data_IF_598020533449
#
_entry.id   IF_598020533449
#
_cell.length_a   1.000
_cell.length_b   1.000
_cell.length_c   1.000
_cell.angle_alpha   90.00
_cell.angle_beta   90.00
_cell.angle_gamma   90.00
#
_symmetry.space_group_name_H-M   'P 1'
#
loop_
_entity.id
_entity.type
_entity.pdbx_description
1 polymer ?
#
# COMPACT_ATOMS: atom_id res chain seq x y z
N UNK A 1 -13.59 -36.86 -15.39
CA UNK A 1 -12.92 -35.76 -14.79
C UNK A 1 -13.44 -34.56 -15.29
N UNK A 2 -14.56 -33.60 -13.97
CA UNK A 2 -15.08 -32.90 -15.12
C UNK A 2 -14.36 -31.29 -15.29
N UNK A 3 -15.22 -30.60 -16.38
CA UNK A 3 -15.07 -28.87 -16.99
C UNK A 3 -13.96 -28.33 -15.96
N UNK A 4 -14.63 -28.40 -14.52
CA UNK A 4 -14.27 -27.57 -13.31
C UNK A 4 -12.85 -28.47 -12.93
N UNK A 5 -12.40 -29.45 -12.97
CA UNK A 5 -11.22 -29.93 -12.47
C UNK A 5 -9.96 -29.45 -13.61
N UNK A 6 -10.73 -29.99 -14.67
CA UNK A 6 -9.68 -29.47 -16.24
C UNK A 6 -9.44 -28.12 -15.90
N UNK A 7 -10.65 -27.52 -15.88
CA UNK A 7 -9.84 -25.73 -16.18
C UNK A 7 -9.50 -25.24 -14.92
N UNK A 8 -9.13 -25.76 -14.15
CA UNK A 8 -8.53 -25.32 -12.94
C UNK A 8 -6.87 -25.75 -12.90
N UNK A 9 -7.13 -27.20 -13.46
CA UNK A 9 -5.27 -27.35 -13.81
C UNK A 9 -4.96 -27.03 -15.33
N UNK A 10 -5.42 -26.90 -15.78
CA UNK A 10 -5.13 -25.76 -17.26
C UNK A 10 -4.88 -24.31 -16.60
N UNK A 11 -5.89 -23.71 -16.04
CA UNK A 11 -5.78 -22.50 -15.63
C UNK A 11 -4.29 -22.17 -14.65
N UNK A 12 -4.14 -23.26 -14.19
CA UNK A 12 -3.39 -22.84 -12.41
C UNK A 12 -1.52 -23.26 -13.48
N UNK A 13 -1.81 -24.25 -14.56
CA UNK A 13 -0.54 -24.55 -15.12
C UNK A 13 -0.18 -23.31 -16.25
N UNK A 14 -1.19 -22.79 -16.70
CA UNK A 14 -0.99 -21.70 -18.01
C UNK A 14 -0.51 -20.25 -17.70
N UNK A 15 -1.25 -20.14 -16.30
CA UNK A 15 -1.28 -18.87 -15.56
C UNK A 15 -0.68 -17.98 -14.92
N UNK A 16 0.20 -19.58 -14.42
CA UNK A 16 1.03 -19.07 -13.19
C UNK A 16 1.97 -18.24 -12.89
N UNK A 17 2.40 -18.29 -14.21
CA UNK A 17 3.80 -17.38 -14.35
C UNK A 17 3.21 -16.14 -14.37
N UNK A 18 2.24 -16.08 -14.93
CA UNK A 18 1.76 -14.75 -15.34
C UNK A 18 1.20 -14.11 -14.08
N UNK A 19 0.25 -14.77 -13.67
CA UNK A 19 -0.25 -14.69 -12.16
C UNK A 19 0.83 -13.96 -11.43
N UNK A 20 1.99 -14.89 -11.16
CA UNK A 20 3.15 -14.22 -10.36
C UNK A 20 3.74 -12.86 -10.48
N UNK A 21 3.55 -12.58 -12.33
CA UNK A 21 4.39 -11.32 -12.68
C UNK A 21 3.59 -10.54 -12.41
N UNK A 22 1.89 -10.51 -12.64
CA UNK A 22 1.55 -9.43 -12.63
C UNK A 22 1.25 -9.04 -10.58
N UNK A 23 1.31 -10.43 -9.56
CA UNK A 23 1.37 -9.46 -8.67
C UNK A 23 2.47 -9.18 -8.15
N UNK A 24 3.91 -9.30 -8.78
CA UNK A 24 5.30 -8.82 -8.35
C UNK A 24 5.19 -7.33 -9.05
N UNK A 25 4.14 -7.01 -10.07
CA UNK A 25 4.38 -5.18 -10.78
C UNK A 25 3.02 -5.01 -9.44
N UNK A 26 2.03 -5.79 -9.56
CA UNK A 26 1.30 -5.10 -8.14
C UNK A 26 2.12 -4.58 -6.95
N UNK A 27 2.64 -5.34 -6.21
CA UNK A 27 3.50 -5.18 -5.08
C UNK A 27 4.48 -4.18 -5.38
N UNK A 28 5.04 -4.40 -6.42
CA UNK A 28 5.79 -3.27 -6.45
C UNK A 28 5.17 -1.55 -6.63
N UNK A 29 4.35 -1.38 -7.35
CA UNK A 29 3.68 -0.15 -7.26
C UNK A 29 3.36 -0.06 -5.46
N UNK A 30 2.64 -0.69 -4.86
CA UNK A 30 2.28 -0.77 -3.77
C UNK A 30 3.32 -0.82 -2.96
N UNK A 31 4.45 -0.90 -3.04
CA UNK A 31 5.96 -0.52 -1.93
C UNK A 31 6.40 0.74 -2.42
N UNK A 32 6.29 1.28 -3.93
CA UNK A 32 6.47 2.25 -4.30
C UNK A 32 5.50 3.52 -3.57
N UNK A 33 3.95 3.37 -3.50
CA UNK A 33 3.04 4.42 -3.28
C UNK A 33 3.13 4.41 -1.75
N UNK A 34 3.68 3.44 -1.01
CA UNK A 34 3.18 3.39 0.51
C UNK A 34 4.91 4.36 0.95
N UNK A 35 6.14 4.03 -0.22
CA UNK A 35 7.27 5.14 0.38
C UNK A 35 7.26 6.67 0.09
N UNK A 36 6.48 6.79 -1.14
CA UNK A 36 6.17 8.14 -1.53
C UNK A 36 4.91 8.46 -0.60
N UNK A 37 3.67 7.92 -0.13
CA UNK A 37 3.21 8.61 0.99
C UNK A 37 3.43 8.79 2.63
N UNK A 38 4.66 7.72 2.45
CA UNK A 38 5.72 7.88 3.94
C UNK A 38 6.50 8.64 3.96
N UNK A 39 6.90 9.24 2.91
CA UNK A 39 7.79 9.95 3.13
C UNK A 39 6.92 11.25 2.82
N UNK A 40 5.99 11.61 2.19
CA UNK A 40 5.34 12.74 2.38
C UNK A 40 5.04 13.14 3.90
N UNK A 41 3.99 12.34 4.34
CA UNK A 41 3.51 12.13 5.81
C UNK A 41 4.76 12.38 6.61
N UNK A 42 6.08 12.02 6.86
CA UNK A 42 7.10 12.01 7.33
C UNK A 42 7.71 13.04 7.03
N UNK A 43 7.82 13.75 6.18
CA UNK A 43 8.58 14.89 5.87
C UNK A 43 8.51 15.80 6.63
N UNK A 44 9.95 17.09 6.64
CA UNK A 44 9.43 18.19 7.59
C UNK A 44 9.66 19.20 6.52
N UNK A 45 8.44 19.03 5.54
CA UNK A 45 8.12 19.88 4.52
C UNK A 45 6.87 20.94 5.05
N UNK A 46 5.78 20.65 6.47
CA UNK A 46 5.58 21.11 7.35
C UNK A 46 6.16 22.02 8.15
N UNK A 47 7.47 21.68 9.00
CA UNK A 47 8.13 22.75 9.65
C UNK A 47 8.80 23.60 8.68
N UNK A 48 9.03 23.59 7.41
CA UNK A 48 9.61 24.49 6.52
C UNK A 48 9.09 25.30 6.03
N UNK A 49 7.40 25.11 5.90
CA UNK A 49 6.49 25.65 5.54
C UNK A 49 5.80 26.69 6.41
N UNK A 50 5.91 25.92 7.64
CA UNK A 50 5.56 26.95 8.82
C UNK A 50 6.77 27.95 9.55
N UNK A 51 7.85 27.77 8.91
CA UNK A 51 8.97 28.46 9.21
C UNK A 51 8.93 29.54 7.98
N UNK A 52 8.96 29.28 6.82
CA UNK A 52 8.28 30.69 5.53
C UNK A 52 7.24 31.30 5.98
N UNK A 53 6.49 30.97 6.65
CA UNK A 53 4.97 31.42 6.76
C UNK A 53 5.68 32.52 7.85
N UNK A 54 6.07 32.00 8.90
CA UNK A 54 5.98 32.25 10.28
C UNK A 54 7.28 34.14 9.99
N UNK A 55 8.38 33.84 8.71
CA UNK A 55 9.54 34.45 8.31
C UNK A 55 8.44 35.56 7.76
N UNK A 56 7.36 34.93 6.86
CA UNK A 56 6.91 36.42 5.81
C UNK A 56 6.17 37.46 6.60
N UNK A 57 5.52 36.47 7.99
CA UNK A 57 4.46 37.26 8.76
C UNK A 57 5.79 38.71 9.58
N UNK A 58 6.89 37.90 10.23
CA UNK A 58 7.77 38.58 10.59
C UNK A 58 8.40 39.98 9.88
N UNK A 59 8.62 39.40 8.40
CA UNK A 59 8.82 40.51 7.84
C UNK A 59 7.33 41.65 7.89
N UNK A 60 6.62 41.68 7.34
CA UNK A 60 4.88 42.24 7.75
C UNK A 60 4.79 42.84 8.91
N UNK A 61 5.26 42.57 10.02
CA UNK A 61 5.31 43.25 11.77
C UNK A 61 6.00 43.89 11.13
N UNK A 62 7.65 43.74 10.69
CA UNK A 62 8.62 45.23 10.84
C UNK A 62 8.16 45.81 9.87
N UNK A 63 7.31 45.97 9.23
CA UNK A 63 6.80 47.12 8.19
C UNK A 63 5.63 47.80 8.83
N UNK A 64 4.51 46.83 9.78
CA UNK A 64 3.85 47.68 10.26
C UNK A 64 4.30 48.89 11.26
N UNK A 65 5.23 47.88 11.95
CA UNK A 65 5.52 48.69 13.25
C UNK A 65 6.67 50.49 12.79
N UNK A 66 7.71 49.85 11.46
CA UNK A 66 7.79 51.41 10.73
C UNK A 66 6.43 52.09 10.13
N UNK A 67 5.38 51.73 10.14
CA UNK A 67 4.39 52.29 9.35
C UNK A 67 4.17 54.27 9.91
N UNK A 68 4.11 55.18 9.26
CA UNK A 68 3.91 56.16 9.68
C UNK A 68 2.48 56.36 10.30
N UNK A 69 1.58 55.78 10.02
CA UNK A 69 -0.15 55.84 10.14
C UNK A 69 -0.21 55.15 11.62
N UNK A 70 0.69 54.05 12.30
CA UNK A 70 0.68 53.59 13.02
C UNK A 70 1.95 53.41 13.75
N UNK A 71 2.78 53.86 14.27
CA UNK A 71 4.04 53.53 14.29
C UNK A 71 4.23 52.65 16.02
N UNK A 72 5.32 51.74 15.71
CA UNK A 72 5.46 50.67 16.63
C UNK A 72 4.18 49.76 16.90
N UNK A 73 3.20 49.58 17.99
CA UNK A 73 2.75 48.56 18.53
C UNK A 73 0.91 49.06 18.27
N UNK A 74 1.13 49.15 16.93
CA UNK A 74 0.09 49.33 16.44
C UNK A 74 -1.19 48.22 16.38
N UNK A 75 -2.54 48.73 15.86
CA UNK A 75 -3.43 47.10 15.91
C UNK A 75 -3.22 46.20 14.64
N UNK A 76 -2.62 46.85 13.67
CA UNK A 76 -2.44 46.01 12.70
C UNK A 76 -1.10 45.26 13.41
N UNK A 77 0.26 46.13 13.66
CA UNK A 77 1.13 44.77 14.57
C UNK A 77 0.74 43.52 15.15
N UNK A 78 0.05 43.99 16.20
CA UNK A 78 -0.80 43.40 17.22
C UNK A 78 -1.62 42.30 16.58
N UNK A 79 -2.27 42.67 15.26
CA UNK A 79 -2.86 41.35 14.70
C UNK A 79 -2.06 40.45 13.95
N UNK A 80 -0.70 41.01 13.63
CA UNK A 80 -0.05 40.23 12.91
C UNK A 80 0.73 39.31 14.16
N UNK A 81 1.22 39.98 15.11
CA UNK A 81 1.76 38.65 16.40
C UNK A 81 0.09 37.75 16.98
N UNK A 82 -0.91 38.43 16.89
CA UNK A 82 -1.89 37.29 17.07
C UNK A 82 -1.76 36.02 16.00
N UNK A 83 -1.80 36.50 15.00
CA UNK A 83 -1.47 35.79 13.46
C UNK A 83 -0.68 34.60 14.04
N UNK A 84 1.04 35.21 14.20
CA UNK A 84 1.75 33.97 14.48
C UNK A 84 1.29 33.34 15.89
N UNK A 85 1.46 33.88 16.74
CA UNK A 85 0.97 33.00 18.04
C UNK A 85 0.01 31.90 17.62
N UNK A 86 -0.97 32.44 16.89
CA UNK A 86 -1.99 31.62 16.60
C UNK A 86 -1.47 29.97 15.98
N UNK A 87 -0.25 30.43 14.49
CA UNK A 87 0.57 29.09 13.82
C UNK A 87 1.48 28.77 14.66
N UNK A 88 2.08 28.75 15.76
CA UNK A 88 3.24 28.50 16.41
C UNK A 88 2.32 28.44 17.96
N UNK A 89 1.10 28.67 18.30
CA UNK A 89 0.51 28.14 19.48
C UNK A 89 1.12 28.45 20.81
N UNK A 90 1.77 29.30 20.63
CA UNK A 90 3.22 29.90 21.56
C UNK A 90 2.54 31.28 21.59
N UNK A 91 2.35 32.29 23.09
CA UNK A 91 2.37 33.58 23.48
C UNK A 91 3.58 34.08 23.38
N UNK A 92 3.44 35.35 22.54
CA UNK A 92 4.64 36.10 22.16
C UNK A 92 4.71 37.35 23.03
N UNK A 93 5.86 37.50 23.56
CA UNK A 93 6.10 38.43 25.20
C UNK A 93 5.87 40.04 24.63
N UNK A 94 4.82 40.65 24.39
CA UNK A 94 4.67 42.34 24.13
C UNK A 94 5.73 42.93 24.53
N UNK A 95 6.79 43.90 23.39
CA UNK A 95 7.97 44.98 24.41
C UNK A 95 7.43 46.27 23.97
N UNK A 96 7.71 47.23 25.10
CA UNK A 96 7.57 47.95 25.19
C UNK A 96 8.25 48.57 24.52
N UNK A 97 6.75 50.07 23.83
CA UNK A 97 7.03 51.21 22.89
C UNK A 97 8.43 51.95 23.29
N UNK A 98 9.74 51.75 22.79
CA UNK A 98 10.83 52.99 23.51
C UNK A 98 11.00 54.12 22.80
N UNK A 99 9.52 54.56 21.79
CA UNK A 99 9.38 55.45 21.14
C UNK A 99 9.30 55.47 19.71
N UNK A 100 8.99 57.12 19.07
CA UNK A 100 8.43 56.65 17.78
C UNK A 100 9.79 57.56 16.71
N UNK A 101 11.27 57.44 17.14
CA UNK A 101 12.01 57.62 16.35
C UNK A 101 12.40 56.62 15.24
N UNK A 102 12.42 56.70 14.44
CA UNK A 102 12.94 55.74 12.84
C UNK A 102 14.02 54.66 13.45
N UNK A 103 14.92 55.28 14.22
CA UNK A 103 16.04 54.45 14.90
C UNK A 103 15.12 53.09 16.10
N UNK A 104 14.32 53.62 17.04
CA UNK A 104 14.05 53.24 17.75
C UNK A 104 12.91 52.14 17.27
N UNK A 105 11.90 52.37 16.45
CA UNK A 105 11.20 52.04 15.51
C UNK A 105 11.92 50.51 14.88
N UNK A 106 12.82 50.63 14.29
CA UNK A 106 13.78 49.90 13.35
C UNK A 106 14.55 49.17 14.75
N UNK A 107 14.89 49.45 15.73
CA UNK A 107 15.18 48.31 16.69
C UNK A 107 14.20 47.89 17.53
N UNK A 108 13.24 48.08 17.59
CA UNK A 108 11.70 47.25 17.82
C UNK A 108 11.36 46.31 17.08
N UNK A 109 11.71 46.37 15.53
CA UNK A 109 11.34 45.32 14.12
C UNK A 109 12.09 44.06 14.86
N UNK A 110 13.37 44.58 14.80
CA UNK A 110 14.71 44.06 14.94
C UNK A 110 14.64 42.84 16.31
N UNK A 111 14.26 43.28 17.05
CA UNK A 111 13.66 42.92 18.67
C UNK A 111 12.81 41.90 18.46
N UNK A 112 11.67 41.93 17.90
CA UNK A 112 10.83 41.18 17.82
C UNK A 112 11.14 39.66 16.32
N UNK A 113 11.54 40.44 15.37
CA UNK A 113 12.48 39.38 14.31
C UNK A 113 13.84 38.48 15.44
N UNK A 114 14.18 38.57 16.50
CA UNK A 114 15.31 38.25 17.26
C UNK A 114 14.45 37.21 18.10
N UNK A 115 13.34 38.15 18.78
CA UNK A 115 12.53 37.30 19.76
C UNK A 115 11.43 36.26 18.63
N UNK A 116 11.29 36.43 17.50
CA UNK A 116 10.86 34.73 17.05
C UNK A 116 11.10 33.98 16.05
N UNK A 117 12.34 34.40 15.30
CA UNK A 117 13.28 33.84 14.51
C UNK A 117 14.41 33.60 14.98
N UNK A 118 15.38 34.63 16.02
CA UNK A 118 16.06 34.04 16.83
C UNK A 118 16.82 32.33 17.02
N UNK A 119 18.19 32.12 16.88
CA UNK A 119 18.36 31.07 17.86
C UNK A 119 17.58 30.25 18.81
N UNK A 120 17.23 31.18 19.64
CA UNK A 120 16.26 30.98 20.62
C UNK A 120 14.97 31.33 20.59
N UNK A 121 14.62 31.66 19.85
CA UNK A 121 13.56 32.24 19.50
C UNK A 121 12.29 31.43 19.74
N UNK A 122 10.46 31.72 19.60
CA UNK A 122 9.62 31.36 20.18
C UNK A 122 9.37 30.89 19.39
N UNK A 123 9.63 30.53 18.16
CA UNK A 123 9.27 29.92 16.75
C UNK A 123 10.15 28.28 16.70
N UNK A 124 11.99 28.33 17.23
CA UNK A 124 12.49 27.39 17.27
C UNK A 124 12.27 26.57 18.66
N UNK A 125 11.78 27.34 19.73
CA UNK A 125 11.37 26.73 21.09
C UNK A 125 9.63 26.26 20.98
N UNK A 126 9.15 26.58 19.80
CA UNK A 126 7.70 26.02 19.51
C UNK A 126 7.37 24.59 19.85
N UNK A 127 6.07 24.16 20.50
CA UNK A 127 5.90 22.41 20.62
C UNK A 127 5.15 22.03 19.03
N UNK A 128 5.12 23.11 18.97
CA UNK A 128 4.75 22.80 17.38
C UNK A 128 5.47 22.23 16.33
N UNK A 129 6.54 23.03 16.40
CA UNK A 129 8.03 23.05 15.90
C UNK A 129 8.48 21.72 16.01
N UNK A 130 8.69 21.39 17.36
CA UNK A 130 8.95 20.30 17.70
C UNK A 130 8.88 18.71 17.35
N UNK A 131 7.28 19.04 17.21
CA UNK A 131 6.58 17.84 16.55
C UNK A 131 6.99 17.91 14.82
N UNK A 132 6.63 19.05 14.68
CA UNK A 132 7.31 18.77 13.18
C UNK A 132 8.47 17.94 12.90
N UNK A 133 9.66 18.59 13.73
CA UNK A 133 10.88 18.10 13.45
C UNK A 133 11.47 16.75 14.27
N UNK A 134 10.28 16.03 14.80
CA UNK A 134 11.10 14.94 15.93
C UNK A 134 12.20 14.08 15.24
N UNK A 135 13.05 13.97 15.62
CA UNK A 135 14.52 13.23 15.16
C UNK A 135 13.97 11.21 15.12
N UNK A 136 13.09 10.71 15.67
CA UNK A 136 11.99 9.72 15.35
C UNK A 136 11.57 10.11 14.13
N UNK A 137 11.29 10.64 13.69
CA UNK A 137 10.21 10.74 11.57
C UNK A 137 11.31 10.53 11.11
N UNK A 138 12.73 11.64 11.33
CA UNK A 138 13.72 11.46 10.57
C UNK A 138 14.59 10.38 10.39
N UNK A 139 14.08 9.71 11.67
CA UNK A 139 15.71 8.39 11.68
C UNK A 139 14.60 7.37 10.76
N UNK A 140 13.33 7.23 11.09
CA UNK A 140 12.10 6.50 10.37
C UNK A 140 12.03 6.31 8.82
N UNK A 141 12.20 8.04 8.50
CA UNK A 141 12.18 8.20 6.96
C UNK A 141 13.76 7.65 6.11
N UNK A 142 14.51 7.60 6.87
CA UNK A 142 15.64 6.67 6.19
C UNK A 142 15.56 5.13 6.27
N UNK A 143 15.17 4.71 7.55
CA UNK A 143 14.38 3.20 7.97
C UNK A 143 13.65 2.65 6.43
N UNK A 144 12.56 3.87 6.62
CA UNK A 144 11.77 3.43 5.38
C UNK A 144 12.55 3.11 4.06
N UNK A 145 13.45 4.18 3.76
CA UNK A 145 14.13 3.84 2.35
C UNK A 145 14.95 2.36 2.14
N UNK A 146 15.71 2.19 3.36
CA UNK A 146 16.40 1.15 3.65
C UNK A 146 15.72 0.19 3.37
N UNK A 147 14.53 -0.36 3.91
CA UNK A 147 13.76 -1.00 4.03
C UNK A 147 13.16 -1.48 2.53
N UNK A 148 12.42 -0.65 2.16
CA UNK A 148 11.97 -0.85 1.12
C UNK A 148 12.65 -0.62 -0.37
N UNK A 149 14.02 -0.29 -0.39
CA UNK A 149 14.46 -0.05 -1.75
C UNK A 149 15.34 -1.37 -1.88
N UNK A 150 15.87 -2.22 -0.91
CA UNK A 150 16.47 -3.64 -1.04
C UNK A 150 14.84 -4.25 -1.87
N UNK A 151 13.95 -4.26 -1.13
CA UNK A 151 12.84 -4.95 -2.04
C UNK A 151 12.37 -4.84 -3.08
N UNK A 152 12.01 -3.55 -3.82
CA UNK A 152 12.18 -3.04 -4.86
C UNK A 152 12.98 -3.66 -5.92
N UNK A 153 14.32 -3.72 -5.61
CA UNK A 153 15.14 -4.40 -6.33
C UNK A 153 15.21 -5.43 -6.55
N UNK A 154 14.75 -6.49 -5.65
CA UNK A 154 14.49 -7.81 -5.23
C UNK A 154 13.22 -8.45 -6.15
N UNK A 155 12.41 -7.11 -6.14
CA UNK A 155 11.19 -7.82 -7.15
C UNK A 155 11.32 -7.61 -8.50
N UNK A 156 12.06 -6.21 -8.60
CA UNK A 156 12.49 -6.05 -10.14
C UNK A 156 13.09 -7.01 -10.77
N UNK A 157 14.42 -7.49 -9.76
CA UNK A 157 15.17 -8.64 -10.04
C UNK A 157 14.36 -9.38 -10.36
N UNK A 158 13.72 -10.35 -9.13
CA UNK A 158 12.96 -11.37 -9.59
C UNK A 158 11.81 -11.86 -11.03
N UNK A 159 11.45 -10.72 -11.57
CA UNK A 159 10.47 -10.11 -12.17
C UNK A 159 11.05 -10.68 -13.55
N UNK A 160 12.39 -9.83 -13.95
CA UNK A 160 13.14 -10.31 -14.68
C UNK A 160 13.76 -11.19 -15.16
N UNK A 161 14.27 -12.10 -14.22
CA UNK A 161 14.76 -13.32 -13.74
C UNK A 161 13.95 -14.42 -14.33
N UNK A 162 11.94 -14.25 -13.83
CA UNK A 162 11.17 -15.14 -14.61
C UNK A 162 11.21 -14.48 -16.33
N UNK A 163 10.65 -13.69 -16.58
CA UNK A 163 10.95 -13.13 -17.92
C UNK A 163 12.31 -14.01 -19.35
N UNK A 164 13.74 -14.41 -18.07
CA UNK A 164 14.85 -15.04 -18.95
C UNK A 164 14.00 -16.55 -18.46
N UNK A 165 13.85 -17.17 -17.65
CA UNK A 165 13.95 -18.55 -17.39
C UNK A 165 12.46 -18.81 -16.44
N UNK A 166 12.00 -19.36 -17.07
CA UNK A 166 10.32 -19.66 -16.19
C UNK A 166 10.86 -21.21 -15.75
N UNK A 167 11.12 -21.44 -14.46
CA UNK A 167 11.55 -22.84 -13.74
C UNK A 167 10.79 -22.90 -12.57
N UNK A 168 10.75 -23.57 -12.18
CA UNK A 168 9.95 -23.99 -10.52
C UNK A 168 10.91 -23.11 -9.35
N UNK A 169 12.09 -23.41 -9.46
CA UNK A 169 13.05 -22.72 -8.87
C UNK A 169 13.05 -20.81 -8.94
N UNK A 170 13.06 -20.57 -9.89
CA UNK A 170 12.55 -18.98 -9.92
C UNK A 170 10.93 -18.51 -9.86
N UNK A 171 10.14 -19.55 -9.76
CA UNK A 171 8.79 -19.13 -9.53
C UNK A 171 8.45 -19.02 -7.98
N UNK A 172 9.49 -20.28 -7.28
CA UNK A 172 9.19 -20.24 -5.81
C UNK A 172 10.12 -18.96 -4.93
N UNK A 173 11.39 -18.61 -5.72
CA UNK A 173 12.24 -17.17 -5.06
C UNK A 173 10.98 -16.20 -5.68
N UNK A 174 10.28 -16.01 -6.46
CA UNK A 174 9.72 -15.14 -6.53
C UNK A 174 8.22 -14.59 -5.85
N UNK A 175 8.04 -16.07 -5.48
CA UNK A 175 7.05 -16.07 -4.39
C UNK A 175 7.20 -15.76 -2.96
N UNK A 176 8.18 -16.01 -2.81
CA UNK A 176 9.30 -15.82 -1.59
C UNK A 176 9.57 -14.33 -1.46
N UNK A 177 9.90 -13.36 -2.63
CA UNK A 177 10.33 -11.79 -2.85
C UNK A 177 8.99 -11.40 -2.58
N UNK A 178 7.58 -11.58 -3.03
CA UNK A 178 6.38 -11.36 -2.40
C UNK A 178 6.18 -10.97 -1.43
N UNK A 179 6.29 -12.32 -0.38
CA UNK A 179 5.92 -12.81 0.98
C UNK A 179 6.98 -11.43 2.13
N UNK A 180 7.75 -11.62 1.35
CA UNK A 180 8.83 -10.28 1.95
C UNK A 180 8.40 -8.85 1.69
N UNK A 181 7.73 -8.58 0.27
CA UNK A 181 7.61 -7.42 0.48
C UNK A 181 6.24 -6.93 0.89
N UNK A 182 5.54 -7.79 1.34
CA UNK A 182 4.17 -7.71 1.78
C UNK A 182 4.42 -7.82 3.22
N UNK A 183 5.56 -8.66 4.00
CA UNK A 183 5.79 -8.21 5.36
C UNK A 183 6.38 -6.83 5.43
N UNK A 184 6.93 -6.48 4.63
CA UNK A 184 8.15 -5.02 5.05
C UNK A 184 6.80 -4.15 4.54
N UNK A 185 6.06 -4.32 3.59
CA UNK A 185 4.95 -2.97 3.11
C UNK A 185 3.83 -3.19 4.47
N UNK A 186 3.48 -3.98 5.47
CA UNK A 186 2.71 -3.98 6.53
C UNK A 186 3.55 -3.40 7.44
N UNK A 187 4.70 -3.74 7.84
CA UNK A 187 5.38 -3.30 8.84
C UNK A 187 5.77 -1.46 8.59
N UNK A 188 5.86 -1.80 7.35
CA UNK A 188 5.86 0.28 7.29
C UNK A 188 4.02 0.91 7.48
N UNK A 189 3.84 0.16 6.61
CA UNK A 189 2.65 1.20 6.79
C UNK A 189 1.90 1.25 8.07
N UNK A 190 1.93 0.42 9.08
CA UNK A 190 1.87 0.40 10.29
C UNK A 190 2.69 1.20 11.24
N UNK A 191 3.86 0.89 10.97
CA UNK A 191 4.65 2.30 11.52
C UNK A 191 4.42 3.40 11.41
N UNK A 192 4.14 3.50 10.33
CA UNK A 192 3.91 4.99 9.51
C UNK A 192 2.72 5.72 9.96
N UNK A 193 1.95 4.96 9.97
CA UNK A 193 0.64 4.88 10.62
C UNK A 193 0.41 5.28 12.35
N UNK A 194 1.38 4.85 13.05
CA UNK A 194 1.63 4.97 14.43
C UNK A 194 2.11 6.14 15.01
N UNK A 195 3.29 6.55 14.05
CA UNK A 195 4.03 7.88 14.22
C UNK A 195 3.15 9.11 13.09
N UNK A 196 2.14 9.19 12.64
CA UNK A 196 1.72 10.11 11.81
C UNK A 196 -0.40 10.16 12.19
N UNK A 197 -0.38 9.99 13.40
CA UNK A 197 -1.60 10.48 13.76
C UNK A 197 -2.62 11.12 13.70
N UNK A 198 -2.09 12.50 13.42
CA UNK A 198 -3.14 13.79 13.01
C UNK A 198 -3.37 13.80 11.43
N UNK A 199 -2.82 12.92 10.87
CA UNK A 199 -2.53 13.41 9.14
C UNK A 199 -2.91 11.87 8.57
N UNK A 200 -3.89 11.92 7.79
CA UNK A 200 -4.60 11.00 7.34
C UNK A 200 -3.71 10.23 6.19
N UNK A 201 -3.21 9.04 6.51
CA UNK A 201 -1.88 8.32 5.95
C UNK A 201 -3.15 7.05 5.27
N UNK A 202 -3.23 6.58 4.40
CA UNK A 202 -3.66 5.48 3.73
C UNK A 202 -2.96 4.40 3.58
N UNK A 203 -2.93 3.28 3.46
CA UNK A 203 -2.48 1.94 3.34
C UNK A 203 -3.25 0.63 3.38
N UNK A 204 -3.25 -0.02 2.84
CA UNK A 204 -3.86 -1.30 2.91
C UNK A 204 -3.36 -2.17 4.09
N UNK A 205 -4.22 -2.28 4.73
CA UNK A 205 -3.99 -2.99 5.91
C UNK A 205 -4.36 -4.66 5.86
N UNK A 206 -4.94 -5.26 4.58
CA UNK A 206 -5.44 -6.43 4.26
C UNK A 206 -4.43 -7.12 3.14
N UNK A 207 -3.49 -6.32 3.01
CA UNK A 207 -2.25 -6.82 2.00
C UNK A 207 -1.71 -8.42 2.54
N UNK A 208 -2.07 -9.01 0.94
CA UNK A 208 -1.93 -10.65 1.59
C UNK A 208 -0.74 -11.00 0.29
N UNK A 209 -0.37 -12.05 -0.06
CA UNK A 209 -0.16 -12.91 -1.35
C UNK A 209 -1.07 -13.51 -1.50
N UNK A 210 -1.54 -13.11 -2.95
CA UNK A 210 -2.88 -14.00 -3.57
C UNK A 210 -2.57 -15.31 -4.16
N UNK A 211 -0.63 -15.72 -4.52
CA UNK A 211 -0.48 -16.81 -5.20
C UNK A 211 -0.30 -17.90 -4.21
N UNK A 212 -0.35 -17.96 -2.91
CA UNK A 212 -0.89 -18.63 -2.06
C UNK A 212 -1.19 -19.92 -2.03
N UNK A 213 -2.77 -19.27 -2.66
CA UNK A 213 -4.19 -20.08 -3.37
C UNK A 213 -4.26 -20.40 -4.78
N UNK A 214 -3.16 -20.71 -5.65
CA UNK A 214 -2.99 -21.47 -7.05
C UNK A 214 -3.43 -22.83 -6.65
N UNK A 215 -4.10 -23.27 -7.85
CA UNK A 215 -4.45 -24.36 -7.46
C UNK A 215 -5.77 -24.80 -7.23
N UNK A 216 -6.32 -23.72 -6.24
CA UNK A 216 -7.55 -23.93 -5.18
C UNK A 216 -8.41 -24.11 -6.41
N UNK A 217 -9.96 -24.74 -6.93
CA UNK A 217 -10.74 -24.54 -7.78
C UNK A 217 -11.55 -22.76 -7.26
N UNK A 218 -11.62 -22.48 -6.38
CA UNK A 218 -12.95 -21.56 -5.86
C UNK A 218 -11.74 -20.22 -6.04
N UNK A 219 -10.34 -19.95 -6.24
CA UNK A 219 -9.27 -18.86 -6.19
C UNK A 219 -9.34 -18.98 -7.55
N UNK A 220 -9.31 -20.42 -9.08
CA UNK A 220 -9.11 -20.84 -10.15
C UNK A 220 -10.34 -19.71 -10.71
N UNK A 221 -11.50 -19.85 -10.41
CA UNK A 221 -12.61 -19.00 -11.14
C UNK A 221 -12.70 -17.55 -10.39
N UNK A 222 -11.97 -17.56 -9.06
CA UNK A 222 -11.97 -15.85 -8.85
C UNK A 222 -11.26 -14.87 -9.96
N UNK A 223 -10.22 -15.48 -10.07
CA UNK A 223 -8.77 -15.27 -10.66
C UNK A 223 -9.48 -15.21 -12.36
N UNK A 224 -9.97 -15.91 -12.99
CA UNK A 224 -9.87 -15.90 -14.03
C UNK A 224 -11.32 -15.01 -14.54
N UNK A 225 -12.33 -14.44 -13.52
CA UNK A 225 -13.03 -13.87 -13.89
C UNK A 225 -12.92 -12.69 -13.53
N UNK A 226 -11.22 -11.85 -12.86
CA UNK A 226 -11.11 -10.75 -12.75
C UNK A 226 -9.73 -10.48 -13.96
N UNK A 227 -9.48 -11.53 -14.27
CA UNK A 227 -8.92 -11.63 -15.43
C UNK A 227 -9.22 -12.22 -17.16
N UNK A 228 -10.39 -11.54 -17.39
CA UNK A 228 -11.65 -12.52 -18.35
C UNK A 228 -11.15 -11.56 -19.55
N UNK A 229 -9.89 -10.55 -19.48
CA UNK A 229 -9.31 -9.67 -20.43
C UNK A 229 -7.99 -9.98 -21.06
N UNK A 230 -7.82 -11.50 -20.08
CA UNK A 230 -6.33 -12.06 -20.88
C UNK A 230 -6.68 -13.36 -21.38
N UNK A 231 -6.15 -13.43 -22.88
CA UNK A 231 -6.87 -14.42 -23.90
C UNK A 231 -6.32 -15.67 -23.76
N UNK A 232 -5.20 -15.77 -22.59
CA UNK A 232 -5.11 -16.95 -21.54
C UNK A 232 -6.28 -17.65 -21.27
N UNK A 233 -7.29 -17.10 -20.23
CA UNK A 233 -8.09 -17.81 -19.76
C UNK A 233 -9.10 -18.57 -20.89
N UNK A 234 -9.56 -17.31 -21.72
CA UNK A 234 -10.03 -18.49 -22.56
C UNK A 234 -9.93 -19.41 -23.52
N UNK A 235 -8.35 -20.09 -23.76
CA UNK A 235 -8.00 -20.95 -23.97
C UNK A 235 -8.02 -21.91 -22.75
N UNK A 236 -7.99 -21.61 -21.60
CA UNK A 236 -8.43 -22.92 -20.41
C UNK A 236 -9.39 -22.92 -20.77
N UNK A 237 -10.51 -22.30 -20.60
CA UNK A 237 -11.65 -22.39 -20.88
C UNK A 237 -12.53 -23.15 -22.07
N UNK A 238 -11.86 -22.96 -23.20
CA UNK A 238 -11.86 -23.43 -24.23
C UNK A 238 -11.50 -24.74 -24.23
N UNK A 239 -10.29 -25.46 -23.70
CA UNK A 239 -9.48 -26.30 -23.90
C UNK A 239 -9.90 -27.43 -22.90
N UNK A 240 -10.65 -27.04 -21.84
CA UNK A 240 -11.20 -27.83 -21.20
C UNK A 240 -12.47 -28.37 -21.24
N UNK A 241 -13.44 -27.22 -21.94
CA UNK A 241 -14.78 -27.65 -22.59
C UNK A 241 -14.71 -28.73 -23.22
N UNK A 242 -13.42 -28.47 -24.62
CA UNK A 242 -13.23 -29.06 -25.88
C UNK A 242 -12.57 -30.58 -25.26
N UNK A 243 -12.05 -31.03 -24.51
CA UNK A 243 -12.04 -32.31 -23.55
C UNK A 243 -13.05 -33.14 -23.04
N UNK A 244 -13.81 -31.83 -21.91
CA UNK A 244 -14.78 -32.71 -21.73
C UNK A 244 -15.98 -32.75 -22.79
N UNK A 245 -16.24 -32.71 -23.74
CA UNK A 245 -17.17 -32.58 -24.85
C UNK A 245 -16.26 -33.96 -25.55
N UNK A 246 -15.45 -33.99 -26.06
CA UNK A 246 -14.40 -34.47 -26.89
C UNK A 246 -14.47 -36.24 -26.82
N UNK A 247 -13.67 -36.02 -25.36
CA UNK A 247 -13.58 -37.48 -24.48
C UNK A 247 -14.60 -38.35 -24.72
N UNK A 248 -15.95 -38.33 -24.66
CA UNK A 248 -17.04 -38.71 -23.94
C UNK A 248 -17.97 -38.82 -25.72
N UNK A 249 -17.93 -37.84 -26.68
CA UNK A 249 -17.81 -38.53 -28.17
C UNK A 249 -17.38 -39.64 -28.99
N UNK A 250 -15.86 -39.10 -28.80
CA UNK A 250 -14.98 -40.21 -29.02
C UNK A 250 -15.41 -42.23 -28.11
N UNK A 251 -15.54 -41.71 -26.78
CA UNK A 251 -16.17 -43.36 -26.51
C UNK A 251 -17.45 -43.60 -26.88
N UNK A 252 -18.47 -43.09 -27.36
CA UNK A 252 -19.57 -43.16 -27.57
C UNK A 252 -19.46 -43.72 -29.21
N UNK A 253 -18.34 -43.27 -29.98
CA UNK A 253 -18.45 -43.20 -31.29
C UNK A 253 -17.58 -44.75 -31.15
N UNK A 254 -16.28 -45.08 -30.52
CA UNK A 254 -15.56 -45.95 -30.68
C UNK A 254 -16.38 -47.37 -29.67
N UNK A 255 -16.79 -46.86 -28.56
CA UNK A 255 -17.53 -48.02 -27.90
C UNK A 255 -18.75 -49.29 -28.98
N UNK A 256 -18.48 -50.16 -29.49
CA UNK A 256 -19.51 -50.94 -30.23
C UNK A 256 -20.46 -50.83 -29.23
N UNK A 257 -21.60 -50.43 -29.73
CA UNK A 257 -23.09 -50.32 -29.53
C UNK A 257 -23.48 -51.82 -29.36
N UNK A 258 -23.29 -52.69 -28.42
CA UNK A 258 -23.89 -54.26 -28.06
C UNK A 258 -24.81 -54.26 -29.08
N UNK A 259 -24.84 -55.42 -30.08
CA UNK A 259 -26.07 -56.15 -30.68
C UNK A 259 -26.64 -56.41 -29.77
N UNK A 260 -28.12 -56.28 -29.55
CA UNK A 260 -28.98 -57.44 -29.25
C UNK A 260 -28.98 -58.33 -29.65
N UNK A 261 -28.29 -59.28 -27.86
CA UNK A 261 -28.03 -60.62 -28.12
C UNK A 261 -29.48 -60.81 -26.71
N UNK A 262 -30.39 -60.93 -26.93
CA UNK A 262 -31.53 -61.35 -25.56
C UNK A 262 -30.68 -62.61 -24.57
N UNK A 263 -30.62 -62.11 -23.73
CA UNK A 263 -30.24 -63.15 -22.74
C UNK A 263 -31.11 -62.99 -21.52
N UNK A 264 -32.38 -63.52 -21.49
CA UNK A 264 -32.98 -64.08 -20.38
C UNK A 264 -32.71 -63.32 -18.94
N UNK A 265 -34.19 -62.93 -18.58
CA UNK A 265 -34.04 -62.43 -17.08
C UNK A 265 -34.68 -64.18 -16.92
N UNK A 266 -33.69 -65.19 -16.32
CA UNK A 266 -33.73 -65.73 -15.47
C UNK A 266 -33.94 -65.35 -14.18
N UNK A 267 -34.98 -64.88 -12.96
CA UNK A 267 -34.96 -65.24 -11.85
C UNK A 267 -35.05 -66.39 -11.40
N UNK A 268 -33.85 -66.09 -10.79
CA UNK A 268 -33.83 -67.68 -9.41
C UNK A 268 -33.82 -66.89 -8.49
N UNK A 269 -35.47 -66.75 -7.99
CA UNK A 269 -36.02 -66.79 -6.55
C UNK A 269 -35.05 -67.49 -5.88
N UNK A 270 -34.40 -67.17 -4.20
CA UNK A 270 -34.30 -67.34 -3.34
C UNK A 270 -35.17 -68.47 -2.78
N UNK A 271 -34.37 -69.55 -2.85
CA UNK A 271 -35.31 -70.89 -1.98
C UNK A 271 -34.79 -71.19 -0.75
N UNK A 272 -35.19 -71.15 0.29
CA UNK A 272 -34.53 -71.01 1.20
C UNK A 272 -33.94 -72.31 2.20
N UNK A 273 -32.97 -72.43 2.74
CA UNK A 273 -32.38 -73.52 4.09
C UNK A 273 -32.57 -72.56 4.95
N UNK A 274 -33.52 -73.22 5.87
CA UNK A 274 -33.08 -72.64 7.56
C UNK A 274 -31.80 -73.74 7.78
N UNK A 275 -30.94 -73.04 7.99
CA UNK A 275 -30.21 -73.72 9.78
C UNK A 275 -30.73 -73.76 10.77
N UNK A 276 -31.88 -74.87 10.95
CA UNK A 276 -32.19 -75.36 12.07
C UNK A 276 -30.39 -75.48 13.46
N UNK A 277 -30.01 -74.70 14.59
CA UNK A 277 -29.76 -75.49 15.74
C UNK A 277 -30.30 -76.54 16.45
N UNK A 278 -29.05 -77.31 16.57
CA UNK A 278 -29.29 -78.10 17.80
C UNK A 278 -27.85 -79.20 17.92
N UNK A 279 -27.50 -78.81 19.03
CA UNK A 279 -26.81 -79.28 20.30
C UNK A 279 -25.04 -80.16 19.26
#
# INVERSE_FOLDING_TARGET
MSFSGLFNKFYSTFMHTELIVEELNSKTRALNELKEGATSSLSNEDAEVLRQKVTALVKQLKIQILSPAEPGLGPKANSILNEIEALIKTKITRMPNKGTSESALVKLGNDYENLILGEDGVLNNSEVLAKLNAPEKRSYLKEVSLKIDPELKNLAAKNSELGVQDNEVTRANALEAIQRAVSVYNEVGQRTQSLVKEVPFSYDLNMRVENDAIGKISHTYRSAGAHLSHWGVWICVFLALAIDLIVPMFVFFLTPRGQNSGASFASKNKGAQVLKSEF
#
